data_IF_873086803852
#
_entry.id   IF_873086803852
#
_cell.length_a   1.000
_cell.length_b   1.000
_cell.length_c   1.000
_cell.angle_alpha   90.00
_cell.angle_beta   90.00
_cell.angle_gamma   90.00
#
_symmetry.space_group_name_H-M   'P 1'
#
loop_
_entity.id
_entity.type
_entity.pdbx_description
1 polymer ?
#
# COMPACT_ATOMS: atom_id res chain seq x y z
N UNK A 1 5.64 -9.00 -31.84
CA UNK A 1 5.60 -9.62 -30.59
C UNK A 1 4.79 -8.19 -30.24
N UNK A 2 3.79 -8.46 -29.55
CA UNK A 2 3.22 -7.36 -28.56
C UNK A 2 3.97 -6.56 -27.56
N UNK A 3 4.77 -5.56 -28.07
CA UNK A 3 5.49 -5.25 -26.63
C UNK A 3 4.38 -4.56 -25.74
N UNK A 4 4.49 -4.45 -24.66
CA UNK A 4 3.99 -3.91 -23.63
C UNK A 4 4.36 -1.84 -23.51
N UNK A 5 3.55 -1.04 -23.27
CA UNK A 5 3.99 0.09 -23.42
C UNK A 5 5.27 0.52 -21.87
N UNK A 6 4.98 -0.07 -20.63
CA UNK A 6 5.47 -0.47 -19.59
C UNK A 6 7.10 -1.03 -19.99
N UNK A 7 7.02 -2.22 -20.78
CA UNK A 7 8.34 -3.07 -21.15
C UNK A 7 9.27 -2.49 -21.97
N UNK A 8 8.68 -1.35 -22.91
CA UNK A 8 9.29 -0.71 -23.58
C UNK A 8 9.93 0.67 -23.01
N UNK A 9 8.88 1.01 -21.91
CA UNK A 9 9.50 2.42 -21.10
C UNK A 9 11.29 2.00 -20.51
N UNK A 10 10.63 0.82 -19.29
CA UNK A 10 11.56 -0.02 -18.94
C UNK A 10 13.04 -0.20 -19.64
N UNK A 11 13.21 -0.68 -20.61
CA UNK A 11 14.18 -0.88 -21.35
C UNK A 11 14.86 0.84 -21.93
N UNK A 12 14.02 1.52 -22.30
CA UNK A 12 14.65 2.96 -22.05
C UNK A 12 15.23 3.21 -21.03
N UNK A 13 14.53 3.59 -19.82
CA UNK A 13 15.03 4.28 -18.64
C UNK A 13 16.26 3.31 -18.08
N UNK A 14 16.38 2.28 -18.11
CA UNK A 14 17.58 1.36 -17.83
C UNK A 14 18.46 1.27 -19.03
N UNK A 15 18.77 1.77 -19.94
CA UNK A 15 19.61 2.41 -20.94
C UNK A 15 20.03 4.15 -20.95
N UNK A 16 19.39 4.66 -20.57
CA UNK A 16 19.46 6.00 -20.10
C UNK A 16 20.13 6.27 -19.11
N UNK A 17 19.55 4.99 -17.79
CA UNK A 17 20.83 4.87 -16.30
C UNK A 17 22.27 4.33 -16.56
N UNK A 18 22.39 3.87 -17.59
CA UNK A 18 23.39 3.43 -18.45
C UNK A 18 23.66 1.79 -17.56
N UNK A 19 22.39 1.05 -17.14
CA UNK A 19 22.83 -0.05 -16.59
C UNK A 19 22.32 -1.07 -17.52
N UNK A 20 23.13 -2.52 -17.51
CA UNK A 20 22.98 -3.65 -18.04
C UNK A 20 21.55 -3.96 -17.24
N UNK A 21 21.19 -5.49 -18.09
CA UNK A 21 20.09 -6.10 -17.68
C UNK A 21 20.74 -7.08 -16.44
N UNK A 22 22.07 -7.13 -16.46
CA UNK A 22 22.63 -8.19 -15.25
C UNK A 22 22.72 -6.52 -14.09
N UNK A 23 23.36 -5.04 -14.33
CA UNK A 23 23.24 -4.89 -13.40
C UNK A 23 22.05 -4.28 -12.39
N UNK A 24 20.80 -3.92 -13.08
CA UNK A 24 19.84 -3.74 -12.55
C UNK A 24 19.36 -5.48 -12.10
N UNK A 25 19.59 -6.24 -12.58
CA UNK A 25 19.33 -7.45 -11.70
C UNK A 25 20.11 -7.88 -10.58
N UNK A 26 21.28 -7.14 -10.14
CA UNK A 26 22.06 -7.48 -9.36
C UNK A 26 21.60 -6.33 -8.08
N UNK A 27 21.42 -4.99 -8.46
CA UNK A 27 21.05 -4.12 -7.23
C UNK A 27 19.51 -4.27 -7.17
N UNK A 28 18.76 -4.56 -8.06
CA UNK A 28 16.94 -4.56 -7.88
C UNK A 28 16.88 -5.95 -6.70
N UNK A 29 17.56 -7.06 -7.19
CA UNK A 29 17.61 -8.36 -6.64
C UNK A 29 15.82 -9.39 -7.52
N UNK A 30 15.72 -8.63 -8.82
CA UNK A 30 14.76 -8.92 -9.41
C UNK A 30 15.86 -9.64 -10.91
N UNK A 31 15.33 -10.99 -11.37
CA UNK A 31 16.21 -11.81 -11.98
C UNK A 31 16.38 -11.20 -13.17
N UNK A 32 17.92 -11.48 -13.94
CA UNK A 32 17.79 -11.07 -15.49
C UNK A 32 16.80 -11.53 -16.27
N UNK A 33 16.35 -13.27 -16.03
CA UNK A 33 15.16 -13.84 -16.97
C UNK A 33 13.90 -12.98 -16.58
N UNK A 34 13.50 -12.35 -15.95
CA UNK A 34 12.32 -11.61 -15.44
C UNK A 34 12.15 -10.32 -15.72
N UNK A 35 14.01 -9.50 -15.19
CA UNK A 35 13.71 -8.63 -16.27
C UNK A 35 13.71 -8.41 -17.88
N UNK A 36 14.32 -9.18 -18.54
CA UNK A 36 14.57 -9.07 -20.11
C UNK A 36 12.83 -9.76 -20.41
N UNK A 37 12.16 -10.56 -19.71
CA UNK A 37 10.49 -10.85 -20.07
C UNK A 37 9.95 -9.69 -20.45
N UNK A 38 9.81 -8.82 -19.32
CA UNK A 38 9.94 -7.83 -18.81
C UNK A 38 9.57 -6.65 -19.95
N UNK A 39 10.81 -6.59 -20.59
CA UNK A 39 11.28 -5.29 -21.14
C UNK A 39 10.74 -5.52 -23.70
N UNK A 40 10.61 -7.39 -23.01
CA UNK A 40 10.25 -8.16 -24.38
C UNK A 40 8.52 -8.15 -24.50
N UNK A 41 7.71 -7.72 -23.16
CA UNK A 41 6.53 -8.09 -23.37
C UNK A 41 5.98 -9.50 -23.35
N UNK A 42 6.94 -10.43 -22.69
CA UNK A 42 6.66 -11.76 -22.20
C UNK A 42 5.99 -11.94 -21.10
N UNK A 43 6.12 -11.06 -20.19
CA UNK A 43 5.75 -11.16 -18.75
C UNK A 43 5.06 -9.51 -18.96
N UNK A 44 3.35 -9.52 -18.82
CA UNK A 44 2.35 -8.31 -19.28
C UNK A 44 2.17 -7.98 -17.94
N UNK A 45 1.97 -8.71 -17.11
CA UNK A 45 1.75 -8.58 -15.20
C UNK A 45 2.49 -8.55 -14.58
N UNK A 46 3.70 -7.79 -14.43
CA UNK A 46 4.54 -8.39 -13.16
C UNK A 46 3.86 -7.83 -12.01
N UNK A 47 4.67 -8.37 -10.66
CA UNK A 47 3.86 -7.97 -9.63
C UNK A 47 4.18 -6.64 -9.21
N UNK A 48 3.13 -5.96 -8.25
CA UNK A 48 3.56 -4.90 -8.08
C UNK A 48 4.89 -4.28 -7.06
N UNK A 49 5.52 -5.57 -6.40
CA UNK A 49 6.23 -5.61 -5.71
C UNK A 49 7.82 -5.31 -6.49
N UNK A 50 8.06 -6.31 -7.74
CA UNK A 50 8.74 -6.56 -8.86
C UNK A 50 8.85 -4.86 -9.28
N UNK A 51 7.68 -4.24 -9.53
CA UNK A 51 7.79 -2.93 -10.32
C UNK A 51 8.57 -1.68 -9.51
N UNK A 52 7.81 -1.54 -8.08
CA UNK A 52 8.29 -1.01 -6.90
C UNK A 52 10.35 -1.32 -6.67
N UNK A 53 10.62 -2.82 -6.66
CA UNK A 53 11.77 -2.88 -7.07
C UNK A 53 12.64 -1.95 -8.17
N UNK A 54 12.35 -1.95 -9.04
CA UNK A 54 12.94 -1.47 -10.09
C UNK A 54 12.89 -0.31 -9.95
N UNK A 55 12.24 0.28 -9.79
CA UNK A 55 11.78 1.85 -9.56
C UNK A 55 13.00 2.10 -8.76
N UNK A 56 12.93 1.58 -7.68
CA UNK A 56 13.37 2.46 -6.31
C UNK A 56 15.00 2.10 -7.25
N UNK A 57 15.57 1.03 -7.73
CA UNK A 57 16.93 0.99 -8.08
C UNK A 57 17.33 1.42 -9.11
N UNK A 58 16.50 2.25 -10.09
CA UNK A 58 16.66 3.19 -11.23
C UNK A 58 16.67 4.93 -10.64
N UNK A 59 16.32 4.77 -8.69
CA UNK A 59 16.48 5.88 -8.88
C UNK A 59 15.89 7.18 -9.50
N UNK A 60 14.33 6.79 -9.56
CA UNK A 60 13.69 7.87 -10.44
C UNK A 60 12.70 8.44 -9.43
N UNK A 61 12.78 9.82 -9.91
CA UNK A 61 12.02 11.02 -9.30
C UNK A 61 10.62 10.36 -8.75
N UNK A 62 10.20 10.89 -7.52
CA UNK A 62 8.54 10.32 -7.14
C UNK A 62 7.59 10.66 -8.51
N UNK A 63 7.67 11.67 -9.11
CA UNK A 63 6.54 11.58 -10.07
C UNK A 63 6.98 10.64 -11.31
N UNK A 64 7.96 10.45 -11.88
CA UNK A 64 8.59 9.34 -12.76
C UNK A 64 7.93 8.37 -12.06
N UNK A 65 8.05 7.96 -10.65
CA UNK A 65 7.54 6.37 -10.12
C UNK A 65 6.56 6.22 -10.74
N UNK A 66 5.20 7.16 -10.15
CA UNK A 66 4.04 6.74 -10.35
C UNK A 66 3.32 6.81 -11.55
N UNK A 67 4.28 8.04 -12.54
CA UNK A 67 4.00 7.39 -14.17
C UNK A 67 4.64 5.89 -14.99
N UNK A 68 5.64 5.75 -13.93
CA UNK A 68 5.55 3.93 -14.38
C UNK A 68 5.02 3.19 -13.81
N UNK A 69 4.66 3.62 -12.67
CA UNK A 69 3.93 2.89 -12.08
C UNK A 69 2.21 2.81 -12.82
N UNK A 70 1.91 3.38 -13.43
CA UNK A 70 0.63 3.94 -14.31
C UNK A 70 0.91 2.94 -15.42
N UNK A 71 2.09 3.05 -16.52
CA UNK A 71 2.57 2.35 -17.76
C UNK A 71 2.12 1.10 -17.36
N UNK A 72 2.28 0.78 -16.20
CA UNK A 72 1.36 -1.04 -15.75
C UNK A 72 0.48 -0.95 -15.55
N UNK A 73 -0.56 0.17 -15.18
CA UNK A 73 -1.78 -0.17 -14.74
C UNK A 73 -3.03 -1.10 -15.60
N UNK A 74 -3.94 -1.82 -15.37
CA UNK A 74 -4.64 -2.11 -15.78
C UNK A 74 -6.23 -1.45 -16.53
N UNK A 75 -6.75 -0.92 -17.83
CA UNK A 75 -7.63 -0.71 -17.35
C UNK A 75 -8.54 -1.01 -16.58
N UNK A 76 -9.18 0.29 -15.34
CA UNK A 76 -10.09 -0.80 -14.87
C UNK A 76 -11.46 -1.39 -15.64
N UNK A 77 -11.81 -2.55 -15.60
CA UNK A 77 -12.69 -2.51 -16.20
C UNK A 77 -14.20 -2.25 -15.82
N UNK A 78 -15.08 -2.01 -16.29
CA UNK A 78 -15.98 -1.30 -16.41
C UNK A 78 -17.31 -1.83 -15.17
N UNK A 79 -17.69 -0.71 -14.06
CA UNK A 79 -18.00 -1.42 -12.67
C UNK A 79 -17.36 -1.98 -11.59
N UNK A 80 -17.49 -2.21 -10.86
CA UNK A 80 -16.95 -2.85 -9.43
C UNK A 80 -18.04 -4.69 -9.51
N UNK A 81 -19.13 -4.22 -9.97
CA UNK A 81 -20.42 -5.39 -10.23
C UNK A 81 -20.10 -5.96 -11.09
N UNK A 82 -19.26 -5.82 -12.15
CA UNK A 82 -18.97 -6.29 -13.56
C UNK A 82 -17.96 -6.95 -13.91
N UNK A 83 -16.90 -6.99 -13.18
CA UNK A 83 -15.38 -7.58 -12.69
C UNK A 83 -16.49 -9.23 -12.46
N UNK A 84 -16.86 -10.01 -13.23
CA UNK A 84 -17.02 -11.24 -13.33
C UNK A 84 -15.21 -12.07 -12.64
N UNK A 85 -15.08 -12.00 -11.31
CA UNK A 85 -14.01 -11.68 -10.77
C UNK A 85 -13.97 -14.21 -11.09
N UNK A 86 -13.09 -14.02 -11.95
CA UNK A 86 -12.70 -15.34 -12.22
C UNK A 86 -12.62 -16.11 -11.51
N UNK A 87 -13.48 -16.55 -10.81
CA UNK A 87 -13.80 -17.74 -9.62
C UNK A 87 -12.72 -18.44 -9.41
N UNK A 88 -11.75 -18.78 -10.51
CA UNK A 88 -10.64 -19.62 -10.32
C UNK A 88 -9.40 -18.98 -9.90
N UNK A 89 -9.09 -17.19 -10.05
CA UNK A 89 -8.21 -16.75 -9.25
C UNK A 89 -8.66 -16.48 -7.75
N UNK A 90 -6.94 -16.66 -7.20
CA UNK A 90 -6.95 -16.74 -5.49
C UNK A 90 -7.02 -15.34 -5.64
N UNK A 91 -7.66 -15.13 -3.56
CA UNK A 91 -7.62 -14.13 -3.19
C UNK A 91 -6.39 -12.78 -3.12
N UNK A 92 -5.20 -13.63 -3.20
CA UNK A 92 -4.59 -12.49 -3.62
C UNK A 92 -4.14 -12.06 -4.82
N UNK A 93 -4.61 -12.71 -6.26
CA UNK A 93 -4.95 -12.46 -7.19
C UNK A 93 -6.11 -11.37 -7.52
N UNK A 94 -6.99 -11.51 -7.14
CA UNK A 94 -8.26 -10.77 -6.77
C UNK A 94 -7.77 -9.31 -6.69
N UNK A 95 -7.30 -9.58 -4.85
CA UNK A 95 -6.61 -8.07 -4.27
C UNK A 95 -5.53 -7.54 -5.65
N UNK A 96 -4.85 -7.81 -5.74
CA UNK A 96 -3.67 -7.71 -7.01
C UNK A 96 -4.42 -6.98 -7.79
N UNK A 97 -4.93 -7.25 -8.14
CA UNK A 97 -5.93 -6.76 -9.91
C UNK A 97 -7.42 -5.81 -9.45
N UNK A 98 -7.51 -5.77 -8.03
CA UNK A 98 -8.35 -4.38 -7.91
C UNK A 98 -7.23 -3.51 -7.46
N UNK A 99 -6.19 -3.55 -6.53
CA UNK A 99 -5.02 -2.37 -6.44
C UNK A 99 -4.74 -2.01 -8.20
N UNK A 100 -4.24 -2.80 -8.66
CA UNK A 100 -3.73 -2.72 -10.02
C UNK A 100 -4.26 -1.66 -10.80
N UNK A 101 -5.53 -1.90 -10.70
CA UNK A 101 -6.59 -0.72 -11.53
C UNK A 101 -6.06 0.80 -11.12
N UNK A 102 -5.58 1.53 -10.20
CA UNK A 102 -5.08 2.53 -9.77
C UNK A 102 -3.98 2.58 -9.52
N UNK A 103 -3.12 1.86 -9.91
CA UNK A 103 -1.73 1.94 -9.96
C UNK A 103 -1.32 3.09 -10.93
N UNK A 104 -0.18 3.58 -10.01
CA UNK A 104 -0.19 4.85 -10.23
C UNK A 104 -0.79 6.26 -10.86
N UNK A 105 -2.05 6.09 -10.41
CA UNK A 105 -3.05 6.72 -10.87
C UNK A 105 -3.07 8.14 -10.06
N UNK A 106 -2.57 8.22 -9.37
CA UNK A 106 -1.90 8.95 -7.74
C UNK A 106 -0.42 9.28 -7.61
N UNK A 107 -0.26 10.14 -6.82
CA UNK A 107 0.82 10.57 -6.57
C UNK A 107 0.24 10.76 -4.96
N UNK A 108 1.32 10.22 -3.74
CA UNK A 108 1.18 10.39 -2.44
C UNK A 108 2.07 11.95 -1.95
N UNK A 109 1.73 12.67 -1.49
CA UNK A 109 1.84 14.02 -0.90
C UNK A 109 2.28 13.71 0.02
N UNK A 110 1.30 13.49 1.23
CA UNK A 110 1.63 13.02 2.90
C UNK A 110 0.57 12.29 3.21
N UNK A 111 0.94 11.26 3.36
CA UNK A 111 -0.08 10.74 4.61
C UNK A 111 0.37 10.08 6.15
N UNK A 112 -0.74 9.80 6.96
CA UNK A 112 -0.50 9.92 8.56
C UNK A 112 -1.61 9.02 8.70
N UNK A 113 -1.24 7.99 9.77
CA UNK A 113 -1.80 7.07 9.96
C UNK A 113 -1.41 7.66 12.09
N UNK A 114 -2.59 6.95 12.68
CA UNK A 114 -3.06 7.15 13.90
C UNK A 114 -3.77 5.75 14.39
N UNK A 115 -2.93 5.23 15.11
CA UNK A 115 -3.72 3.77 15.59
C UNK A 115 -3.48 3.29 17.19
N UNK A 116 -5.24 3.41 17.57
CA UNK A 116 -4.66 2.53 18.79
C UNK A 116 -5.05 1.38 19.39
N UNK A 117 -4.15 0.90 20.15
CA UNK A 117 -4.40 -0.39 20.79
C UNK A 117 -5.41 -0.23 22.17
N UNK A 118 -6.83 -0.75 22.54
CA UNK A 118 -7.07 -0.80 23.53
C UNK A 118 -6.42 -1.72 24.51
N UNK A 119 -7.05 -1.50 25.82
CA UNK A 119 -6.97 -2.24 27.19
C UNK A 119 -6.96 -3.72 26.49
N UNK A 120 -7.68 -4.54 26.01
CA UNK A 120 -7.55 -5.96 25.71
C UNK A 120 -6.65 -6.15 24.54
N UNK A 121 -5.42 -5.44 24.33
CA UNK A 121 -4.35 -5.09 23.57
C UNK A 121 -4.72 -5.84 22.29
N UNK A 122 -5.89 -5.17 21.68
CA UNK A 122 -6.19 -5.59 19.82
C UNK A 122 -6.16 -4.02 19.71
N UNK A 123 -6.08 -3.94 18.15
CA UNK A 123 -6.29 -2.86 17.37
C UNK A 123 -7.60 -2.40 17.31
N UNK A 124 -8.12 -1.03 18.11
CA UNK A 124 -9.44 -0.88 18.16
C UNK A 124 -9.44 -0.03 16.85
N UNK A 125 -8.72 0.98 16.67
CA UNK A 125 -9.13 2.13 15.59
C UNK A 125 -8.03 2.81 15.24
N UNK A 126 -8.14 2.99 13.77
CA UNK A 126 -7.17 3.03 12.47
C UNK A 126 -7.40 4.47 12.25
N UNK A 127 -6.64 5.72 12.19
CA UNK A 127 -7.53 6.67 11.65
C UNK A 127 -5.85 6.95 10.13
N UNK A 128 -6.60 7.18 9.34
CA UNK A 128 -5.79 7.84 8.08
C UNK A 128 -6.28 9.15 7.46
N UNK A 129 -4.98 10.02 7.38
CA UNK A 129 -5.39 10.95 6.34
C UNK A 129 -4.25 11.61 5.24
N UNK A 130 -4.93 11.59 4.20
CA UNK A 130 -4.11 11.45 3.09
C UNK A 130 -4.14 12.85 1.40
N UNK A 131 -3.29 13.22 1.52
CA UNK A 131 -3.36 14.22 0.43
C UNK A 131 -2.67 13.52 -0.94
N UNK A 132 -3.24 13.70 -1.23
CA UNK A 132 -2.84 12.87 -3.44
C UNK A 132 -2.58 13.82 -4.17
N UNK A 133 -2.28 13.73 -5.25
CA UNK A 133 -2.18 14.62 -6.50
C UNK A 133 -2.05 13.58 -7.49
N UNK A 134 -3.58 13.81 -8.87
CA UNK A 134 -4.25 13.01 -9.76
C UNK A 134 -2.78 13.03 -10.91
N UNK A 135 -2.64 11.74 -11.47
CA UNK A 135 -1.39 11.77 -12.28
C UNK A 135 -1.77 11.60 -13.65
N UNK A 136 -3.51 11.45 -14.05
CA UNK A 136 -3.96 11.08 -15.28
C UNK A 136 -5.38 11.92 -14.99
N UNK A 137 -6.04 12.49 -16.02
CA UNK A 137 -7.21 12.96 -16.11
C UNK A 137 -8.14 11.86 -15.69
N UNK A 138 -9.57 12.07 -15.06
CA UNK A 138 -10.46 10.86 -14.59
C UNK A 138 -10.15 10.42 -13.54
N UNK A 139 -9.52 10.18 -12.24
CA UNK A 139 -9.07 10.15 -11.07
C UNK A 139 -10.36 10.26 -10.59
N UNK A 140 -11.42 9.10 -9.76
CA UNK A 140 -12.48 9.59 -9.56
C UNK A 140 -12.38 8.68 -8.02
N UNK A 141 -11.65 7.76 -7.55
CA UNK A 141 -11.56 6.83 -6.14
C UNK A 141 -9.92 6.65 -6.45
N UNK A 142 -9.92 5.82 -4.59
CA UNK A 142 -8.52 5.36 -4.40
C UNK A 142 -9.01 3.97 -3.51
N UNK A 143 -8.18 3.18 -3.61
CA UNK A 143 -8.57 1.78 -2.74
C UNK A 143 -8.01 1.97 -1.39
N UNK A 144 -8.12 1.26 -0.45
CA UNK A 144 -7.72 0.84 1.10
C UNK A 144 -7.84 -0.51 0.99
N UNK A 145 -6.53 -1.12 1.41
CA UNK A 145 -6.72 -2.40 2.10
C UNK A 145 -6.44 -2.80 3.23
N UNK A 146 -7.48 -3.28 3.83
CA UNK A 146 -6.79 -4.15 5.57
C UNK A 146 -6.93 -5.26 5.63
N UNK A 147 -5.63 -5.42 6.39
CA UNK A 147 -5.43 -6.99 7.03
C UNK A 147 -5.90 -7.01 7.94
N UNK A 148 -7.09 -8.11 8.47
CA UNK A 148 -6.52 -8.40 9.95
C UNK A 148 -5.37 -9.24 10.06
N UNK A 149 -5.18 -9.42 12.40
CA UNK A 149 -4.35 -10.10 12.58
C UNK A 149 -4.63 -11.11 12.95
N UNK A 150 -3.73 -12.14 13.95
CA UNK A 150 -4.65 -13.26 14.47
C UNK A 150 -5.72 -12.80 15.70
N UNK A 151 -5.62 -11.52 16.12
CA UNK A 151 -6.69 -10.91 17.19
C UNK A 151 -7.95 -10.12 15.92
N UNK A 152 -7.91 -10.26 14.70
CA UNK A 152 -8.47 -9.15 14.38
C UNK A 152 -9.18 -9.60 13.24
N UNK A 153 -10.40 -9.96 12.84
CA UNK A 153 -10.69 -10.01 11.77
C UNK A 153 -10.83 -8.73 10.43
N UNK A 154 -10.63 -8.78 9.35
CA UNK A 154 -11.04 -7.74 8.51
C UNK A 154 -12.13 -7.88 8.32
N UNK A 155 -13.36 -8.50 8.25
CA UNK A 155 -14.50 -8.61 7.91
C UNK A 155 -15.29 -8.21 8.85
N UNK A 156 -15.05 -8.27 10.37
CA UNK A 156 -15.27 -7.10 11.35
C UNK A 156 -15.01 -5.54 11.60
N UNK A 157 -14.37 -5.28 10.91
CA UNK A 157 -13.71 -3.49 10.47
C UNK A 157 -14.60 -2.86 9.75
N UNK A 158 -14.75 -1.90 10.05
CA UNK A 158 -16.16 -0.77 9.56
C UNK A 158 -15.18 0.39 9.23
N UNK A 159 -15.53 1.07 8.01
CA UNK A 159 -14.97 2.45 7.38
C UNK A 159 -16.19 3.30 7.26
N UNK A 160 -15.50 4.41 8.52
CA UNK A 160 -16.19 5.64 8.55
C UNK A 160 -15.27 6.55 7.61
N UNK A 161 -16.01 7.57 6.58
CA UNK A 161 -15.37 8.46 5.89
C UNK A 161 -15.43 9.57 6.13
N UNK A 162 -14.28 10.29 6.67
CA UNK A 162 -14.40 11.78 7.45
C UNK A 162 -14.21 13.22 6.59
N UNK A 163 -13.42 13.15 6.11
CA UNK A 163 -12.93 14.24 5.06
C UNK A 163 -12.97 13.89 3.18
N UNK A 164 -13.46 14.55 2.65
CA UNK A 164 -13.41 14.41 1.09
C UNK A 164 -13.54 12.88 0.28
N UNK A 165 -13.87 12.25 1.24
CA UNK A 165 -14.63 10.63 0.36
C UNK A 165 -15.52 9.91 0.65
N UNK A 166 -15.90 9.34 0.05
CA UNK A 166 -17.20 8.53 0.04
C UNK A 166 -16.57 7.15 0.42
N UNK A 167 -17.12 5.99 0.81
CA UNK A 167 -16.85 4.79 1.00
C UNK A 167 -18.48 4.30 -0.36
N UNK A 168 -17.81 3.52 -1.14
CA UNK A 168 -18.13 3.17 -2.53
C UNK A 168 -18.50 1.68 -2.64
N UNK A 169 -17.60 1.16 -2.30
CA UNK A 169 -17.66 -0.66 -2.51
C UNK A 169 -16.99 -1.00 -1.17
N UNK A 170 -17.26 -2.45 -0.81
CA UNK A 170 -16.39 -3.12 0.45
C UNK A 170 -15.87 -4.77 -0.45
N UNK A 171 -15.08 -5.40 -0.44
CA UNK A 171 -14.92 -6.68 -0.44
C UNK A 171 -13.89 -7.39 0.48
N UNK A 172 -14.56 -8.20 1.43
CA UNK A 172 -14.11 -9.28 1.82
C UNK A 172 -13.18 -10.79 1.16
N UNK A 173 -11.65 -10.70 1.40
CA UNK A 173 -11.32 -11.91 1.45
C UNK A 173 -11.01 -12.69 3.06
N UNK A 174 -11.92 -13.35 3.38
CA UNK A 174 -12.09 -14.09 4.30
C UNK A 174 -10.39 -15.19 4.70
N UNK A 175 -10.25 -15.98 3.17
CA UNK A 175 -9.34 -17.03 3.26
C UNK A 175 -7.95 -15.93 3.77
N UNK A 176 -7.53 -15.10 3.17
CA UNK A 176 -6.36 -13.85 3.31
C UNK A 176 -6.40 -12.94 4.99
N UNK A 177 -7.73 -13.52 5.10
CA UNK A 177 -8.30 -12.75 6.18
C UNK A 177 -7.78 -10.54 5.64
N UNK A 178 -8.81 -10.56 4.15
CA UNK A 178 -8.36 -9.23 4.21
C UNK A 178 -9.42 -8.23 3.72
N UNK A 179 -10.04 -6.62 3.60
CA UNK A 179 -10.88 -6.20 3.10
C UNK A 179 -9.77 -5.06 2.81
N UNK A 180 -10.99 -4.92 1.22
CA UNK A 180 -10.76 -4.12 0.48
C UNK A 180 -11.95 -2.78 -0.04
N UNK A 181 -11.45 -1.46 0.36
CA UNK A 181 -12.36 -0.56 0.40
C UNK A 181 -12.50 0.26 -0.84
N UNK A 182 -13.09 0.57 -1.88
CA UNK A 182 -12.94 1.02 -2.77
C UNK A 182 -13.86 3.40 -1.98
N UNK A 183 -12.65 3.75 -2.10
CA UNK A 183 -13.44 4.91 -1.63
C UNK A 183 -13.35 5.82 -2.57
N UNK A 184 -14.70 6.48 -2.96
CA UNK A 184 -15.10 7.59 -3.98
C UNK A 184 -14.36 8.71 -3.71
N UNK A 185 -14.14 9.37 -4.86
CA UNK A 185 -13.56 10.97 -4.63
C UNK A 185 -14.83 11.75 -4.77
N UNK A 186 -15.07 13.06 -4.18
CA UNK A 186 -16.55 13.74 -4.29
C UNK A 186 -16.48 13.97 -5.65
N UNK A 187 -15.63 13.79 -6.58
CA UNK A 187 -15.07 14.49 -7.84
C UNK A 187 -14.59 13.85 -9.03
N UNK A 188 -14.87 13.73 -10.19
CA UNK A 188 -13.62 13.50 -10.86
C UNK A 188 -12.43 14.26 -11.36
N UNK A 189 -11.18 14.14 -10.55
CA UNK A 189 -9.82 14.81 -10.74
C UNK A 189 -9.23 15.03 -11.60
N UNK A 190 -8.54 16.14 -12.22
CA UNK A 190 -7.71 16.80 -13.46
C UNK A 190 -6.11 16.12 -13.31
N UNK A 191 -5.95 15.99 -14.52
CA UNK A 191 -4.47 15.88 -14.01
C UNK A 191 -3.55 17.03 -13.33
N UNK A 192 -2.69 16.79 -12.46
CA UNK A 192 -1.77 17.31 -11.74
C UNK A 192 -3.00 18.18 -10.13
N UNK A 193 -4.01 17.96 -10.66
CA UNK A 193 -4.62 18.35 -9.30
C UNK A 193 -5.15 17.98 -7.95
N UNK A 194 -4.87 18.74 -7.36
CA UNK A 194 -4.25 17.97 -5.46
C UNK A 194 -6.09 17.60 -4.91
N UNK A 195 -6.24 16.68 -4.00
CA UNK A 195 -6.89 16.16 -3.21
C UNK A 195 -6.70 15.60 -2.04
N UNK A 196 -7.13 15.80 -0.80
CA UNK A 196 -6.73 15.43 0.53
C UNK A 196 -8.50 14.46 0.88
N UNK A 197 -8.05 13.48 1.10
CA UNK A 197 -9.44 12.75 2.09
C UNK A 197 -9.21 12.23 3.48
N UNK A 198 -9.60 11.71 4.37
CA UNK A 198 -9.40 11.57 5.66
C UNK A 198 -10.63 10.04 5.56
N UNK A 199 -9.96 9.23 6.36
CA UNK A 199 -11.18 7.95 6.78
C UNK A 199 -10.78 7.55 8.28
N UNK A 200 -11.54 6.86 8.56
CA UNK A 200 -11.61 5.63 10.08
C UNK A 200 -11.50 4.50 9.98
N UNK A 201 -11.25 3.79 10.22
CA UNK A 201 -11.54 2.15 10.49
C UNK A 201 -11.40 1.54 11.90
N UNK A 202 -12.67 1.24 12.30
CA UNK A 202 -12.51 0.17 13.42
C UNK A 202 -13.12 -0.96 13.54
N UNK A 203 -12.34 -1.56 14.55
CA UNK A 203 -12.25 -2.67 14.70
C UNK A 203 -13.87 -3.40 15.67
N UNK A 204 -14.53 -3.60 14.81
CA UNK A 204 -16.02 -4.08 15.85
C UNK A 204 -16.23 -5.52 15.78
N UNK A 205 -15.18 -6.45 15.50
CA UNK A 205 -14.97 -7.75 16.44
C UNK A 205 -15.91 -7.59 18.06
N UNK A 206 -16.44 -8.83 18.31
CA UNK A 206 -16.76 -9.40 19.83
C UNK A 206 -15.64 -9.27 20.65
N UNK A 207 -15.80 -8.12 21.30
CA UNK A 207 -14.16 -8.03 22.56
C UNK A 207 -14.77 -9.15 23.70
N UNK A 208 -15.82 -9.97 23.48
CA UNK A 208 -16.06 -11.37 24.48
C UNK A 208 -14.91 -12.60 23.98
N UNK A 209 -15.00 -12.51 22.83
CA UNK A 209 -14.66 -13.71 21.82
C UNK A 209 -13.12 -13.59 21.88
N UNK A 210 -12.41 -14.16 22.97
CA UNK A 210 -10.57 -14.06 23.16
C UNK A 210 -10.02 -14.46 22.05
N UNK A 211 -9.86 -13.47 21.37
CA UNK A 211 -8.61 -13.37 20.20
C UNK A 211 -7.46 -13.22 20.65
N UNK A 212 -6.47 -13.83 20.04
CA UNK A 212 -4.74 -13.20 20.00
C UNK A 212 -4.60 -12.11 20.60
N UNK A 213 -3.59 -11.52 21.15
CA UNK A 213 -3.17 -10.35 21.58
C UNK A 213 -2.70 -9.77 19.99
N UNK A 214 -3.08 -8.49 19.69
CA UNK A 214 -2.50 -8.06 18.05
C UNK A 214 -1.14 -7.11 19.07
N UNK A 215 0.28 -7.83 17.99
CA UNK A 215 1.56 -7.64 17.91
C UNK A 215 2.47 -6.33 17.28
N UNK A 216 1.37 -6.00 16.04
CA UNK A 216 2.27 -5.30 15.40
C UNK A 216 0.95 -4.08 14.19
N UNK A 217 1.84 -3.48 13.46
CA UNK A 217 0.60 -2.43 12.96
C UNK A 217 1.81 -2.25 11.89
N UNK A 218 1.48 -2.04 10.62
CA UNK A 218 2.68 -2.00 9.43
C UNK A 218 1.67 -1.21 8.49
N UNK A 219 2.35 0.08 7.80
CA UNK A 219 1.32 0.67 6.40
C UNK A 219 2.39 1.16 5.79
N UNK A 220 1.89 1.04 4.29
CA UNK A 220 3.12 1.43 3.17
C UNK A 220 2.60 1.91 1.94
N UNK A 221 3.01 3.64 1.20
CA UNK A 221 2.34 3.90 -0.13
C UNK A 221 3.13 2.75 -1.00
N UNK A 222 2.18 2.86 -2.12
CA UNK A 222 2.80 1.70 -3.46
C UNK A 222 3.73 2.78 -4.08
N UNK A 223 4.03 3.84 -3.97
CA UNK A 223 5.61 4.78 -4.67
C UNK A 223 5.91 5.51 -3.57
N UNK A 224 6.79 6.72 -3.48
CA UNK A 224 7.34 7.19 -2.38
C UNK A 224 6.45 8.21 -2.43
N UNK A 225 6.24 8.99 -0.85
CA UNK A 225 5.44 9.80 -0.25
C UNK A 225 6.09 10.97 0.30
N UNK A 226 6.03 12.10 0.09
CA UNK A 226 7.18 13.51 0.58
C UNK A 226 7.02 13.27 2.06
N UNK A 227 5.72 13.48 2.29
CA UNK A 227 5.99 13.04 4.21
C UNK A 227 4.96 11.55 4.42
N UNK A 228 5.47 10.91 5.69
CA UNK A 228 4.88 9.74 6.16
C UNK A 228 4.91 9.90 7.92
N UNK A 229 3.79 9.77 8.16
CA UNK A 229 4.12 9.86 9.60
C UNK A 229 2.95 8.69 9.81
N UNK A 230 3.81 7.63 10.93
CA UNK A 230 3.05 6.54 11.23
C UNK A 230 2.79 6.87 12.87
N UNK A 231 1.63 6.41 13.73
CA UNK A 231 1.76 6.28 15.37
C UNK A 231 0.73 5.22 15.71
N UNK A 232 1.27 5.07 16.92
CA UNK A 232 0.68 3.87 17.51
C UNK A 232 0.36 4.69 18.94
N UNK A 233 -0.84 4.23 19.40
CA UNK A 233 -0.76 4.30 20.95
C UNK A 233 -1.24 3.58 21.66
N UNK A 234 -0.78 3.45 22.91
CA UNK A 234 -1.55 2.20 23.39
C UNK A 234 -2.38 2.39 24.74
N UNK A 235 -3.15 1.54 25.30
CA UNK A 235 -4.12 2.10 26.01
C UNK A 235 -3.18 1.54 27.37
N UNK A 236 -2.55 0.37 27.11
CA UNK A 236 -1.47 -0.11 28.42
C UNK A 236 -0.03 -0.51 27.53
N UNK A 237 0.68 0.24 28.58
CA UNK A 237 2.12 0.09 27.96
C UNK A 237 3.00 -1.37 27.58
N UNK A 238 3.02 -1.54 26.41
CA UNK A 238 3.96 -2.86 26.15
C UNK A 238 4.90 -3.15 26.55
N UNK A 239 5.72 -3.91 27.28
CA UNK A 239 7.09 -4.73 27.54
C UNK A 239 8.12 -3.53 26.56
N UNK A 240 8.26 -3.74 25.19
CA UNK A 240 8.69 -3.48 24.26
C UNK A 240 7.83 -2.64 23.08
N UNK A 241 8.43 -1.77 22.19
CA UNK A 241 8.12 -1.29 21.01
C UNK A 241 9.72 -1.61 20.08
N UNK A 242 8.98 -1.73 19.09
CA UNK A 242 10.37 -2.01 17.86
C UNK A 242 9.98 -1.67 16.50
N UNK A 243 10.48 -0.10 16.04
CA UNK A 243 10.38 -0.28 14.72
C UNK A 243 10.44 -1.48 13.81
N UNK A 244 9.52 -1.41 12.68
CA UNK A 244 9.81 -2.42 12.03
C UNK A 244 9.08 -1.67 10.60
N UNK A 245 10.24 -1.99 9.61
CA UNK A 245 9.90 -1.96 8.01
C UNK A 245 9.77 -3.14 7.14
N UNK A 246 9.27 -3.20 6.00
CA UNK A 246 9.08 -4.05 4.89
C UNK A 246 9.46 -3.32 3.65
N UNK A 247 10.77 -3.38 3.22
CA UNK A 247 11.03 -2.99 1.57
C UNK A 247 10.12 -4.12 0.53
N UNK A 248 9.87 -3.43 -0.37
CA UNK A 248 9.12 -3.90 -1.72
C UNK A 248 9.96 -5.69 -1.96
N UNK A 249 9.06 -6.97 -1.75
CA UNK A 249 9.36 -7.78 -2.00
C UNK A 249 10.42 -8.25 -1.24
N UNK A 250 10.84 -8.06 0.33
CA UNK A 250 11.63 -8.30 0.68
C UNK A 250 11.14 -8.67 2.47
N UNK A 251 11.75 -9.34 3.36
CA UNK A 251 11.41 -9.43 4.15
C UNK A 251 11.39 -8.24 5.38
N UNK A 252 10.54 -9.09 6.65
CA UNK A 252 10.58 -7.43 7.76
C UNK A 252 11.90 -7.58 7.96
N UNK A 253 12.02 -6.07 8.01
CA UNK A 253 13.47 -5.85 8.91
C UNK A 253 13.34 -4.76 10.04
N UNK A 254 13.61 -5.32 11.16
CA UNK A 254 13.54 -4.69 12.74
C UNK A 254 14.91 -3.50 13.10
N UNK A 255 14.58 -2.50 13.20
CA UNK A 255 15.22 -1.97 13.78
C UNK A 255 15.36 -2.21 15.44
N UNK A 256 15.73 -0.47 16.37
CA UNK A 256 15.87 0.09 17.50
C UNK A 256 14.54 -0.25 18.08
N UNK A 257 14.69 -0.22 19.38
CA UNK A 257 13.58 -0.24 20.49
C UNK A 257 13.46 1.42 20.55
N UNK A 258 12.12 1.26 20.45
CA UNK A 258 11.23 3.06 20.53
C UNK A 258 10.42 3.32 21.95
N UNK A 259 11.31 4.52 22.33
CA UNK A 259 10.74 4.88 23.53
C UNK A 259 9.09 5.62 23.60
N UNK A 260 8.22 4.96 24.05
CA UNK A 260 7.02 5.95 24.17
C UNK A 260 7.08 7.27 24.73
N UNK A 261 6.11 8.00 24.29
CA UNK A 261 5.67 9.67 24.76
C UNK A 261 4.99 9.24 26.10
N UNK A 262 5.00 10.05 26.81
CA UNK A 262 3.90 10.61 27.84
C UNK A 262 2.36 10.16 27.83
N UNK A 263 2.51 9.32 26.51
CA UNK A 263 0.60 9.27 26.46
C UNK A 263 0.24 7.86 25.63
N UNK A 264 1.72 6.91 26.06
CA UNK A 264 1.76 5.61 25.38
C UNK A 264 1.96 5.57 24.47
N UNK A 265 2.53 6.61 23.36
CA UNK A 265 2.78 6.24 21.74
C UNK A 265 3.89 6.11 21.57
N UNK A 266 3.89 5.53 20.42
CA UNK A 266 5.24 5.45 19.27
C UNK A 266 4.94 5.99 18.04
N UNK A 267 5.96 6.79 17.53
CA UNK A 267 5.61 7.80 16.26
C UNK A 267 6.79 7.40 15.60
N UNK A 268 6.84 7.58 14.00
CA UNK A 268 7.79 7.02 12.96
C UNK A 268 7.46 8.58 12.06
N UNK A 269 8.26 9.65 11.90
CA UNK A 269 8.27 10.48 10.59
C UNK A 269 9.11 10.05 9.88
N UNK A 270 8.77 10.03 8.80
CA UNK A 270 9.64 9.52 7.51
C UNK A 270 9.43 11.08 5.97
N UNK A 271 10.60 11.77 5.97
CA UNK A 271 10.88 12.34 4.50
C UNK A 271 11.36 11.40 3.49
N UNK A 272 10.13 11.66 2.40
CA UNK A 272 10.53 11.02 0.94
C UNK A 272 10.50 9.45 1.21
N UNK A 273 9.65 8.88 2.04
CA UNK A 273 9.11 7.23 2.63
C UNK A 273 8.98 6.32 1.03
N UNK A 274 10.04 6.09 0.69
CA UNK A 274 9.62 4.86 -0.53
C UNK A 274 8.65 3.72 -0.16
N UNK A 275 8.50 3.39 -1.88
CA UNK A 275 7.51 2.22 -1.85
C UNK A 275 8.43 1.14 -0.15
N UNK A 276 6.99 0.86 0.52
CA UNK A 276 7.28 -0.70 1.09
C UNK A 276 6.33 -0.37 2.27
N UNK A 277 6.53 -1.29 3.72
CA UNK A 277 5.53 -0.70 4.63
C UNK A 277 6.55 -0.45 5.76
N UNK A 278 5.96 0.37 6.82
CA UNK A 278 6.80 1.25 7.65
C UNK A 278 5.80 1.04 9.16
N UNK A 279 5.76 0.98 10.27
CA UNK A 279 5.22 0.68 11.62
C UNK A 279 6.01 0.07 12.59
N UNK A 280 5.42 -0.21 13.38
CA UNK A 280 5.78 -1.37 14.75
C UNK A 280 5.37 -2.21 15.00
N UNK A 281 6.24 -3.23 15.60
CA UNK A 281 6.07 -4.57 16.29
C UNK A 281 6.42 -4.31 17.94
N UNK A 282 5.73 -4.96 18.52
CA UNK A 282 5.43 -5.11 20.24
C UNK A 282 5.44 -6.03 20.94
N UNK A 283 5.94 -6.42 22.50
CA UNK A 283 5.70 -7.26 23.53
C UNK A 283 5.09 -6.63 24.33
N UNK A 284 4.16 -7.74 24.64
CA UNK A 284 3.54 -6.98 25.94
C UNK A 284 3.71 -7.78 27.38
#
# INVERSE_FOLDING_TARGET
>A
MRRSPGGTWLHRLRRESGFTQSDLSRLSGVSVRTIRGIERGEILTPQIATLQQIVLTLGLSPETQAEFMHAWATPPQAGFDQLLVDPHLSEIEHIDALTRGTLGSYRVISQVWRTRVSTDRRLAHTWCHSAIVAVEDGMDRVFNVQSGDEGTSAADLDFTPLLGCRLRSRRDFPESNVVVFEVALPRSLAKGETHAYAYQVDDNSDRTAHRADSDGFVWGPPHTARSLVVSVEFATAPAQVTRIERPPGQDFLFHDAVQLDEANRASLVMEDAGPGAFGFAWIW
#
